data_IF_070563026751
#
_entry.id   IF_070563026751
#
_cell.length_a   1.000
_cell.length_b   1.000
_cell.length_c   1.000
_cell.angle_alpha   90.00
_cell.angle_beta   90.00
_cell.angle_gamma   90.00
#
_symmetry.space_group_name_H-M   'P 1'
#
loop_
_entity.id
_entity.type
_entity.pdbx_description
1 polymer ?
#
# COMPACT_ATOMS: atom_id res chain seq x y z
N UNK A 1 -1.77 -21.82 1.21
CA UNK A 1 -1.01 -20.95 1.05
C UNK A 1 -1.77 -20.10 -0.02
N UNK A 2 -1.82 -19.03 0.08
CA UNK A 2 -2.52 -18.21 -1.14
C UNK A 2 -1.64 -17.32 -1.70
N UNK A 3 -1.92 -18.14 -3.41
CA UNK A 3 -0.57 -17.23 -3.93
C UNK A 3 -2.06 -16.34 -5.18
N UNK A 4 -1.84 -15.16 -5.18
CA UNK A 4 -2.45 -14.46 -6.09
C UNK A 4 -1.55 -13.62 -7.66
N UNK A 5 -1.92 -13.88 -8.56
CA UNK A 5 -1.39 -13.49 -9.76
C UNK A 5 -1.28 -11.98 -9.83
N UNK A 6 -0.81 -11.18 -10.69
CA UNK A 6 -1.90 -10.17 -10.64
C UNK A 6 -0.37 -9.41 -12.07
N UNK A 7 -0.32 -8.57 -12.93
CA UNK A 7 0.48 -7.68 -13.75
C UNK A 7 0.69 -6.98 -13.31
N UNK A 8 0.16 -6.18 -12.73
CA UNK A 8 0.46 -5.09 -11.95
C UNK A 8 -0.20 -4.67 -10.72
N UNK A 9 1.11 -5.05 -9.58
CA UNK A 9 0.33 -4.63 -8.06
C UNK A 9 -0.01 -3.72 -7.72
N UNK A 10 0.55 -3.00 -8.38
CA UNK A 10 -0.09 -1.33 -7.67
C UNK A 10 -1.72 -0.86 -8.79
N UNK A 11 -2.07 -1.43 -9.48
CA UNK A 11 -3.65 -1.52 -9.22
C UNK A 11 -4.28 -1.53 -8.67
N UNK A 12 -5.30 -0.62 -8.36
CA UNK A 12 -6.60 -0.02 -7.57
C UNK A 12 -7.06 -1.71 -7.01
N UNK A 13 -7.39 -2.31 -7.87
CA UNK A 13 -8.04 -3.34 -7.87
C UNK A 13 -6.84 -4.63 -7.21
N UNK A 14 -6.29 -4.36 -7.68
CA UNK A 14 -5.41 -5.35 -6.98
C UNK A 14 -4.94 -5.25 -4.99
N UNK A 15 -4.64 -3.81 -5.61
CA UNK A 15 -4.73 -3.03 -3.98
C UNK A 15 -5.89 -3.38 -2.84
N UNK A 16 -6.52 -3.48 -3.51
CA UNK A 16 -7.88 -3.31 -2.94
C UNK A 16 -8.39 -4.60 -2.19
N UNK A 17 -7.69 -6.11 -3.23
CA UNK A 17 -7.91 -7.45 -2.65
C UNK A 17 -6.88 -7.50 -2.10
N UNK A 18 -5.58 -6.91 -1.64
CA UNK A 18 -4.48 -7.38 -0.70
C UNK A 18 -4.82 -6.82 0.26
N UNK A 19 -5.24 -5.47 0.87
CA UNK A 19 -5.80 -4.85 1.57
C UNK A 19 -7.05 -5.85 2.44
N UNK A 20 -8.19 -6.04 2.06
CA UNK A 20 -9.12 -7.38 1.82
C UNK A 20 -8.33 -8.33 2.58
N UNK A 21 -7.79 -9.05 1.95
CA UNK A 21 -7.23 -10.32 2.55
C UNK A 21 -5.90 -10.00 3.82
N UNK A 22 -5.42 -8.74 3.99
CA UNK A 22 -4.85 -8.48 4.77
C UNK A 22 -5.69 -8.13 6.04
N UNK A 23 -7.01 -7.74 6.21
CA UNK A 23 -7.66 -7.21 6.74
C UNK A 23 -8.25 -8.83 7.86
N UNK A 24 -8.97 -9.57 6.68
CA UNK A 24 -9.37 -10.80 7.03
C UNK A 24 -8.26 -12.03 7.86
N UNK A 25 -6.99 -11.57 7.11
CA UNK A 25 -5.65 -12.56 8.21
C UNK A 25 -5.68 -11.88 9.56
N UNK A 26 -5.50 -10.72 9.24
CA UNK A 26 -5.66 -10.18 10.96
C UNK A 26 -7.08 -10.33 12.17
N UNK A 27 -7.58 -10.52 11.51
CA UNK A 27 -9.39 -10.58 11.85
C UNK A 27 -9.30 -12.54 12.83
N UNK A 28 -8.88 -13.05 11.88
CA UNK A 28 -8.69 -14.61 12.19
C UNK A 28 -7.37 -15.29 12.24
N UNK A 29 -6.54 -14.53 12.77
CA UNK A 29 -5.00 -15.32 13.32
C UNK A 29 -4.97 -14.38 14.63
N UNK A 30 -5.25 -15.34 15.62
CA UNK A 30 -5.01 -14.55 17.00
C UNK A 30 -3.35 -14.19 17.53
N UNK A 31 -2.91 -14.32 15.98
CA UNK A 31 -1.10 -14.51 16.72
C UNK A 31 -0.20 -13.85 16.08
N UNK A 32 -1.11 -12.83 14.70
CA UNK A 32 -0.71 -12.08 13.55
C UNK A 32 -0.21 -10.80 13.96
N UNK A 33 0.64 -10.37 14.73
CA UNK A 33 1.47 -9.41 15.60
C UNK A 33 1.70 -8.35 14.60
N UNK A 34 1.94 -8.66 13.35
CA UNK A 34 2.19 -7.35 12.23
C UNK A 34 1.81 -8.39 10.82
N UNK A 35 1.62 -7.25 10.11
CA UNK A 35 0.81 -7.44 8.67
C UNK A 35 1.70 -7.48 7.56
N UNK A 36 3.12 -7.59 7.42
CA UNK A 36 3.77 -6.87 6.40
C UNK A 36 3.24 -6.38 4.77
N UNK A 37 2.59 -5.77 4.47
CA UNK A 37 1.68 -5.24 3.42
C UNK A 37 2.56 -4.14 2.72
N UNK A 38 2.39 -4.31 1.47
CA UNK A 38 2.51 -3.13 0.33
C UNK A 38 1.14 -1.90 0.78
N UNK A 39 0.41 -2.45 1.02
CA UNK A 39 -0.53 -1.06 1.48
C UNK A 39 -0.28 -0.67 2.97
N UNK A 40 0.53 -0.74 3.71
CA UNK A 40 1.18 -0.27 4.81
C UNK A 40 2.25 0.32 4.97
N UNK A 41 3.06 0.47 3.65
CA UNK A 41 4.32 0.99 3.13
C UNK A 41 4.57 2.56 3.19
N UNK A 42 5.92 2.89 4.39
CA UNK A 42 6.40 4.36 4.91
C UNK A 42 7.40 4.57 3.39
N UNK A 43 7.12 5.91 2.99
CA UNK A 43 7.86 6.27 1.90
C UNK A 43 8.79 7.12 2.47
N UNK A 44 9.87 7.35 2.51
CA UNK A 44 10.82 8.65 2.99
C UNK A 44 10.83 10.06 1.37
N UNK A 45 9.71 10.93 2.20
CA UNK A 45 9.97 11.77 1.10
C UNK A 45 11.19 13.23 1.33
N UNK A 46 11.84 13.66 0.62
CA UNK A 46 12.78 14.54 0.70
C UNK A 46 11.97 16.28 0.80
N UNK A 47 12.12 16.89 1.60
CA UNK A 47 11.29 18.39 1.48
C UNK A 47 12.38 19.30 1.55
N UNK A 48 12.20 20.86 1.75
CA UNK A 48 12.86 21.64 2.13
C UNK A 48 13.47 21.54 3.61
N UNK A 49 13.08 21.22 4.36
CA UNK A 49 13.71 21.17 5.87
C UNK A 49 14.72 19.76 6.06
N UNK A 50 14.45 18.76 5.12
CA UNK A 50 15.10 17.49 5.72
C UNK A 50 14.05 16.32 5.15
N UNK A 51 13.72 15.09 5.82
CA UNK A 51 13.20 14.32 4.78
C UNK A 51 11.48 13.88 5.88
N UNK A 52 10.45 13.72 4.92
CA UNK A 52 9.21 13.30 5.92
C UNK A 52 8.92 11.82 5.68
N UNK A 53 8.01 11.07 6.36
CA UNK A 53 7.56 9.78 6.05
C UNK A 53 6.26 9.60 5.73
N UNK A 54 5.95 9.59 4.67
CA UNK A 54 4.11 9.48 4.27
C UNK A 54 4.11 8.25 4.07
N UNK A 55 2.88 7.87 4.69
CA UNK A 55 2.19 6.31 4.09
C UNK A 55 0.99 6.90 2.96
N UNK A 56 1.43 6.60 1.38
CA UNK A 56 0.66 7.05 0.55
C UNK A 56 -0.74 6.21 0.65
N UNK A 57 -0.87 5.40 0.92
CA UNK A 57 -2.36 4.67 1.62
C UNK A 57 -3.09 4.85 3.05
N UNK A 58 -2.60 5.71 3.35
CA UNK A 58 -3.12 5.91 5.16
C UNK A 58 -4.48 6.60 4.63
N UNK A 59 -5.00 7.63 3.75
CA UNK A 59 -6.53 7.62 3.38
C UNK A 59 -7.10 6.25 2.85
N UNK A 60 -6.79 4.95 2.79
CA UNK A 60 -7.08 3.93 2.09
C UNK A 60 -6.39 4.06 0.84
N UNK A 61 -6.81 3.05 -0.01
CA UNK A 61 -6.40 2.41 -1.15
C UNK A 61 -7.42 3.49 -2.50
N UNK A 62 -6.49 4.47 -3.10
CA UNK A 62 -6.93 5.60 -4.01
C UNK A 62 -7.66 4.57 -5.31
N UNK A 63 -8.56 4.42 -5.54
CA UNK A 63 -9.93 4.44 -6.66
C UNK A 63 -9.57 4.86 -8.28
N UNK A 64 -9.06 6.10 -8.41
CA UNK A 64 -8.59 6.63 -9.44
C UNK A 64 -6.97 6.30 -9.92
N UNK A 65 -6.72 5.04 -10.65
CA UNK A 65 -5.52 5.29 -11.51
C UNK A 65 -4.69 6.45 -11.60
N UNK A 66 -5.08 8.05 -11.54
CA UNK A 66 -4.45 8.89 -12.37
C UNK A 66 -4.04 9.64 -10.56
N UNK A 67 -4.45 9.43 -9.32
CA UNK A 67 -4.31 9.90 -7.87
C UNK A 67 -2.72 8.89 -7.81
N UNK A 68 -2.87 7.28 -8.33
CA UNK A 68 -2.12 6.48 -8.04
C UNK A 68 -0.76 6.85 -8.89
N UNK A 69 -0.81 6.96 -10.17
CA UNK A 69 0.30 7.44 -11.24
C UNK A 69 1.11 9.14 -10.32
N UNK A 70 0.17 9.91 -9.84
CA UNK A 70 0.88 11.30 -9.46
C UNK A 70 2.10 10.69 -7.94
N UNK A 71 1.18 9.80 -7.37
CA UNK A 71 1.84 9.18 -6.32
C UNK A 71 3.02 8.54 -6.75
N UNK A 72 2.58 7.45 -7.14
CA UNK A 72 4.31 6.99 -7.41
C UNK A 72 5.21 7.86 -8.64
N UNK A 73 4.80 8.59 -8.91
CA UNK A 73 5.75 9.91 -9.95
C UNK A 73 6.46 10.35 -9.32
N UNK A 74 5.87 11.23 -7.66
CA UNK A 74 6.41 11.67 -6.55
C UNK A 74 7.52 11.15 -6.36
N UNK A 75 7.43 9.80 -6.22
CA UNK A 75 8.34 8.84 -5.27
C UNK A 75 9.25 8.55 -6.58
N UNK A 76 9.25 8.92 -7.48
CA UNK A 76 10.53 8.67 -8.20
C UNK A 76 11.96 9.45 -8.52
N UNK A 77 12.67 8.31 -7.72
CA UNK A 77 14.25 8.61 -7.93
C UNK A 77 14.45 9.44 -9.05
#
# INVERSE_FOLDING_TARGET
MILVKADDVFAPDVLFAIDKIGNLLMEKIPLADELTSITKLQVPVGNEEGFSVVNPFEKGVPSDPKIMQQFFCKLRF
#
